data_IF_470669912381
#
_entry.id   IF_470669912381
#
_cell.length_a   1.000
_cell.length_b   1.000
_cell.length_c   1.000
_cell.angle_alpha   90.00
_cell.angle_beta   90.00
_cell.angle_gamma   90.00
#
_symmetry.space_group_name_H-M   'P 1'
#
loop_
_entity.id
_entity.type
_entity.pdbx_description
1 polymer ?
#
# COMPACT_ATOMS: atom_id res chain seq x y z
N UNK A 1 -17.11 7.05 -9.35
CA UNK A 1 -16.17 6.58 -9.35
C UNK A 1 -14.14 7.17 -8.88
N UNK A 2 -14.58 8.40 -8.85
CA UNK A 2 -13.55 8.82 -8.60
C UNK A 2 -13.58 8.92 -6.91
N UNK A 3 -14.50 9.54 -6.08
CA UNK A 3 -14.45 9.99 -4.65
C UNK A 3 -14.26 8.48 -3.75
N UNK A 4 -14.10 6.96 -4.56
CA UNK A 4 -14.45 5.64 -3.47
C UNK A 4 -13.01 5.42 -3.84
N UNK A 5 -12.01 5.45 -4.63
CA UNK A 5 -10.79 4.89 -4.86
C UNK A 5 -9.83 5.42 -3.42
N UNK A 6 -10.14 6.73 -3.12
CA UNK A 6 -9.22 7.52 -2.11
C UNK A 6 -9.73 7.21 -0.66
N UNK A 7 -10.85 7.08 -0.33
CA UNK A 7 -11.49 6.86 1.09
C UNK A 7 -11.35 5.33 1.65
N UNK A 8 -11.34 4.19 0.69
CA UNK A 8 -11.35 3.04 0.78
C UNK A 8 -10.14 2.09 0.72
N UNK A 9 -9.02 2.83 0.38
CA UNK A 9 -7.70 2.18 0.83
C UNK A 9 -7.11 1.95 1.28
N UNK A 10 -7.69 1.67 2.95
CA UNK A 10 -6.96 1.26 3.85
C UNK A 10 -7.32 0.18 4.27
N UNK A 11 -8.27 -0.49 3.92
CA UNK A 11 -8.69 -1.90 4.57
C UNK A 11 -9.23 -2.58 3.61
N UNK A 12 -8.95 -3.88 3.67
CA UNK A 12 -8.78 -5.15 2.65
C UNK A 12 -10.23 -4.93 1.42
N UNK A 13 -9.14 -3.99 0.70
CA UNK A 13 -9.61 -3.16 -0.52
C UNK A 13 -10.38 -4.01 -1.46
N UNK A 14 -9.92 -5.33 -1.84
CA UNK A 14 -10.88 -5.62 -3.29
C UNK A 14 -12.54 -6.10 -2.31
N UNK A 15 -11.89 -7.03 -1.49
CA UNK A 15 -13.46 -7.25 -0.67
C UNK A 15 -14.35 -6.76 -0.40
N UNK A 16 -13.96 -5.56 0.53
CA UNK A 16 -15.27 -4.47 1.01
C UNK A 16 -15.42 -4.03 -0.33
N UNK A 17 -14.65 -2.84 -1.43
CA UNK A 17 -15.11 -2.82 -2.14
C UNK A 17 -16.08 -3.47 -2.85
N UNK A 18 -16.00 -4.54 -3.23
CA UNK A 18 -16.72 -5.51 -4.01
C UNK A 18 -18.12 -5.44 -3.41
N UNK A 19 -18.16 -5.28 -2.07
CA UNK A 19 -19.06 -5.73 -1.41
C UNK A 19 -20.17 -4.49 -1.48
N UNK A 20 -19.37 -3.16 -1.02
CA UNK A 20 -20.12 -1.97 -1.26
C UNK A 20 -20.56 -1.58 -2.23
N UNK A 21 -19.84 -1.59 -3.44
CA UNK A 21 -20.71 -1.80 -4.97
C UNK A 21 -21.29 -2.13 -4.90
N UNK A 22 -21.46 -3.60 -4.92
CA UNK A 22 -22.97 -4.67 -5.06
C UNK A 22 -23.61 -4.51 -3.87
N UNK A 23 -23.50 -3.60 -2.52
CA UNK A 23 -24.90 -3.11 -1.83
C UNK A 23 -25.13 -1.69 -2.15
N UNK A 24 -24.79 -0.78 -3.26
CA UNK A 24 -24.76 0.23 -3.55
C UNK A 24 -25.84 -0.36 -4.93
N UNK A 25 -26.00 -1.14 -5.53
CA UNK A 25 -26.13 -1.31 -7.00
C UNK A 25 -25.47 -1.09 -7.80
N UNK A 26 -24.35 -0.47 -7.79
CA UNK A 26 -23.41 -0.09 -8.99
C UNK A 26 -23.52 -1.49 -9.87
N UNK A 27 -23.60 -1.13 -11.64
CA UNK A 27 -23.26 -2.20 -11.82
C UNK A 27 -21.73 -2.57 -12.35
N UNK A 28 -21.56 -4.28 -12.61
CA UNK A 28 -20.60 -4.52 -12.92
C UNK A 28 -20.32 -3.92 -14.47
N UNK A 29 -19.16 -4.03 -14.98
CA UNK A 29 -18.32 -3.55 -16.15
C UNK A 29 -18.78 -4.53 -17.37
N UNK A 30 -19.15 -5.80 -17.05
CA UNK A 30 -20.22 -6.81 -17.36
C UNK A 30 -21.55 -6.54 -17.39
N UNK A 31 -21.89 -5.79 -16.71
CA UNK A 31 -23.60 -5.27 -16.70
C UNK A 31 -23.92 -6.45 -15.61
N UNK A 32 -23.56 -7.09 -14.65
CA UNK A 32 -24.00 -7.71 -13.93
C UNK A 32 -23.87 -7.13 -12.30
N UNK A 33 -24.32 -7.54 -11.18
CA UNK A 33 -25.04 -6.93 -10.28
C UNK A 33 -24.20 -7.22 -9.38
N UNK A 34 -23.90 -8.39 -9.31
CA UNK A 34 -22.52 -8.63 -8.08
C UNK A 34 -21.00 -8.16 -7.88
N UNK A 35 -20.00 -7.46 -7.72
CA UNK A 35 -19.00 -7.57 -8.04
C UNK A 35 -17.72 -8.15 -7.34
N UNK A 36 -16.86 -8.90 -7.78
CA UNK A 36 -15.85 -9.90 -7.56
C UNK A 36 -14.77 -9.07 -7.09
N UNK A 37 -14.17 -9.91 -5.94
CA UNK A 37 -12.76 -9.16 -5.39
C UNK A 37 -11.82 -9.23 -6.34
N UNK A 38 -11.25 -10.04 -7.44
CA UNK A 38 -10.54 -10.11 -8.52
C UNK A 38 -10.74 -9.28 -9.75
N UNK A 39 -11.96 -9.21 -9.63
CA UNK A 39 -12.30 -7.73 -10.67
C UNK A 39 -11.87 -6.07 -10.00
N UNK A 40 -12.03 -6.54 -8.57
CA UNK A 40 -11.77 -5.19 -8.00
C UNK A 40 -10.13 -4.59 -8.12
N UNK A 41 -9.58 -6.07 -7.71
CA UNK A 41 -8.12 -6.01 -7.43
C UNK A 41 -7.44 -5.49 -9.04
N UNK A 42 -7.99 -6.59 -10.47
CA UNK A 42 -7.90 -6.05 -11.61
C UNK A 42 -7.84 -4.93 -11.89
N UNK A 43 -9.06 -3.80 -11.92
CA UNK A 43 -9.05 -2.30 -11.85
C UNK A 43 -8.20 -2.08 -10.78
N UNK A 44 -7.86 -1.96 -9.87
CA UNK A 44 -6.81 -0.97 -8.66
C UNK A 44 -5.35 -1.35 -9.18
N UNK A 45 -5.02 -2.26 -10.34
CA UNK A 45 -3.83 -2.32 -10.40
C UNK A 45 -3.38 -2.56 -11.76
N UNK A 46 -4.67 -2.02 -12.94
CA UNK A 46 -4.19 -1.65 -14.27
C UNK A 46 -3.71 -0.27 -14.51
N UNK A 47 -2.69 -0.22 -14.66
CA UNK A 47 -2.06 1.20 -15.18
C UNK A 47 -2.62 2.29 -16.10
N UNK A 48 -3.35 1.76 -17.16
CA UNK A 48 -4.29 2.69 -17.45
C UNK A 48 -4.47 3.67 -16.75
N UNK A 49 -5.09 3.47 -15.54
CA UNK A 49 -6.06 4.33 -15.10
C UNK A 49 -5.20 5.72 -14.43
N UNK A 50 -3.66 5.70 -14.54
CA UNK A 50 -2.55 6.34 -13.94
C UNK A 50 -2.50 6.91 -15.24
N UNK A 51 -2.61 6.77 -16.88
CA UNK A 51 -2.43 7.32 -17.88
C UNK A 51 -1.09 6.62 -19.10
N UNK A 52 -0.34 5.33 -18.12
CA UNK A 52 0.60 4.91 -18.71
C UNK A 52 -0.14 3.34 -19.77
N UNK A 53 0.92 2.61 -20.50
CA UNK A 53 0.19 1.96 -21.26
C UNK A 53 1.23 0.17 -21.36
N UNK A 54 1.13 -0.54 -20.94
CA UNK A 54 1.60 -1.84 -20.79
C UNK A 54 1.84 -2.67 -21.91
N UNK A 55 2.69 -2.53 -23.18
CA UNK A 55 1.96 -3.06 -24.06
C UNK A 55 2.35 -5.16 -24.36
N UNK A 56 2.40 -5.95 -25.02
CA UNK A 56 2.71 -6.90 -25.33
C UNK A 56 2.33 -8.19 -23.46
N UNK A 57 1.28 -7.28 -23.05
CA UNK A 57 1.23 -8.14 -22.12
C UNK A 57 0.53 -10.08 -22.50
N UNK A 58 0.08 -9.95 -23.46
CA UNK A 58 -0.24 -11.48 -24.40
C UNK A 58 0.28 -11.67 -25.60
N UNK A 59 0.76 -12.42 -25.66
CA UNK A 59 1.22 -12.77 -27.38
C UNK A 59 0.54 -14.36 -27.22
N UNK A 60 0.63 -14.43 -28.90
CA UNK A 60 -0.15 -15.41 -29.78
C UNK A 60 1.56 -16.57 -29.98
N UNK A 61 1.31 -17.73 -28.78
CA UNK A 61 1.97 -18.39 -28.93
C UNK A 61 2.23 -19.13 -30.03
N UNK A 62 1.11 -19.85 -30.71
CA UNK A 62 1.08 -20.79 -31.94
C UNK A 62 0.23 -19.76 -33.07
N UNK A 63 1.17 -19.85 -34.41
CA UNK A 63 -0.20 -18.94 -35.54
C UNK A 63 -1.44 -19.79 -35.96
N UNK A 64 -1.09 -21.23 -35.57
CA UNK A 64 -2.48 -22.14 -36.31
C UNK A 64 -3.29 -22.04 -35.37
N UNK A 65 -3.15 -22.35 -34.25
CA UNK A 65 -3.77 -21.91 -32.77
C UNK A 65 -4.27 -20.69 -32.35
N UNK A 66 -3.48 -19.71 -32.64
CA UNK A 66 -4.04 -18.73 -32.59
C UNK A 66 -4.49 -18.66 -30.93
N UNK A 67 -3.61 -19.71 -29.70
CA UNK A 67 -3.34 -19.43 -28.63
C UNK A 67 -2.98 -18.39 -28.29
N UNK A 68 -3.70 -17.26 -27.18
CA UNK A 68 -3.36 -16.26 -26.67
C UNK A 68 -2.39 -16.67 -25.14
N UNK A 69 -1.16 -16.64 -24.38
CA UNK A 69 -0.62 -16.67 -23.58
C UNK A 69 -0.05 -15.43 -22.93
N UNK A 70 -0.56 -15.12 -21.34
CA UNK A 70 -0.23 -14.17 -20.89
C UNK A 70 1.51 -13.92 -21.41
N UNK A 71 2.44 -13.28 -21.44
CA UNK A 71 3.91 -12.55 -21.45
C UNK A 71 4.57 -12.72 -19.78
N UNK A 72 5.11 -13.66 -19.41
CA UNK A 72 6.10 -13.55 -18.59
C UNK A 72 7.32 -13.52 -18.55
N UNK A 73 7.77 -12.87 -19.77
CA UNK A 73 8.89 -12.83 -20.15
C UNK A 73 9.72 -13.17 -21.54
N UNK A 74 8.86 -13.69 -22.33
CA UNK A 74 9.15 -14.73 -23.40
C UNK A 74 9.27 -14.24 -24.04
N UNK A 75 8.60 -12.52 -24.77
CA UNK A 75 8.79 -11.66 -25.61
C UNK A 75 8.80 -10.12 -25.12
N UNK A 76 9.57 -9.27 -25.43
CA UNK A 76 9.99 -8.38 -25.08
C UNK A 76 8.08 -7.22 -24.75
N UNK A 77 8.23 -6.70 -23.89
CA UNK A 77 7.59 -5.78 -23.31
C UNK A 77 7.77 -4.27 -23.50
N UNK A 78 7.03 -3.67 -23.21
CA UNK A 78 7.16 -2.21 -24.11
C UNK A 78 6.56 -1.16 -22.96
N UNK A 79 6.78 -0.75 -21.74
CA UNK A 79 5.79 0.39 -21.09
C UNK A 79 6.75 1.79 -21.73
N UNK A 80 4.90 2.28 -21.72
CA UNK A 80 4.45 3.46 -22.69
C UNK A 80 4.34 4.21 -21.33
N UNK A 81 5.06 5.59 -20.94
CA UNK A 81 4.76 6.44 -20.00
C UNK A 81 3.70 7.46 -20.77
N UNK A 82 2.28 8.17 -19.69
CA UNK A 82 1.83 9.73 -20.42
C UNK A 82 1.17 9.07 -21.78
N UNK A 83 0.92 8.15 -21.88
CA UNK A 83 0.05 7.25 -22.86
C UNK A 83 -1.23 7.97 -23.59
N UNK A 84 -2.29 8.30 -22.45
CA UNK A 84 -3.12 9.01 -22.33
C UNK A 84 -3.25 9.49 -21.21
N UNK A 85 -4.67 10.95 -21.48
CA UNK A 85 -5.05 11.35 -20.15
C UNK A 85 -5.51 10.41 -18.74
N UNK A 86 -4.76 10.68 -17.80
CA UNK A 86 -4.61 10.09 -16.82
C UNK A 86 -6.07 10.05 -16.08
N UNK A 87 -7.02 8.91 -15.68
CA UNK A 87 -8.01 9.05 -15.06
C UNK A 87 -7.91 9.03 -13.67
N UNK A 88 -6.86 8.82 -12.99
CA UNK A 88 -6.56 8.77 -11.49
C UNK A 88 -5.24 9.75 -11.50
N UNK A 89 -4.96 10.50 -10.66
CA UNK A 89 -3.61 10.73 -10.63
C UNK A 89 -2.38 10.11 -9.61
N UNK A 90 -1.45 9.92 -11.05
CA UNK A 90 -0.46 9.30 -11.01
C UNK A 90 0.22 8.99 -8.96
N UNK A 91 0.08 9.70 -8.50
CA UNK A 91 0.44 9.56 -7.16
C UNK A 91 -0.56 8.71 -6.13
N UNK A 92 -1.39 8.92 -6.34
CA UNK A 92 -2.79 8.40 -5.79
C UNK A 92 -2.44 6.69 -6.15
N UNK A 93 -2.41 6.08 -7.71
CA UNK A 93 -2.11 4.99 -8.48
C UNK A 93 -1.02 4.65 -7.52
N UNK A 94 -0.11 5.00 -7.20
CA UNK A 94 0.94 4.51 -6.66
C UNK A 94 1.22 4.55 -5.40
N UNK A 95 0.52 5.45 -4.33
CA UNK A 95 -0.39 4.65 -3.06
C UNK A 95 -0.68 3.50 -2.98
N UNK A 96 -1.64 3.31 -3.88
CA UNK A 96 -2.50 2.42 -3.81
C UNK A 96 -1.65 1.08 -4.19
N UNK A 97 -0.65 1.12 -5.19
CA UNK A 97 -0.06 -0.41 -5.77
C UNK A 97 0.78 -0.67 -4.25
N UNK A 98 1.18 0.27 -3.90
CA UNK A 98 2.31 0.17 -2.36
C UNK A 98 1.64 -0.29 -0.98
N UNK A 99 0.30 0.11 -0.96
CA UNK A 99 -0.82 -0.40 0.05
C UNK A 99 -1.21 -2.03 -0.40
N UNK A 100 -1.20 -2.43 -1.62
CA UNK A 100 -1.29 -3.70 -1.76
C UNK A 100 0.00 -4.42 -1.89
N UNK A 101 1.05 -3.99 -2.36
CA UNK A 101 2.42 -4.51 -2.02
C UNK A 101 2.57 -5.09 -0.65
N UNK A 102 2.64 -4.02 0.33
CA UNK A 102 2.78 -4.30 1.80
C UNK A 102 1.76 -5.59 2.13
N UNK A 103 0.78 -5.58 2.05
CA UNK A 103 -0.53 -6.62 2.53
C UNK A 103 -0.09 -7.86 1.84
N UNK A 104 0.60 -7.60 0.74
CA UNK A 104 1.14 -9.27 -0.02
C UNK A 104 2.25 -9.88 1.12
N UNK A 105 3.39 -8.85 0.89
CA UNK A 105 4.44 -9.08 1.78
C UNK A 105 3.99 -10.20 3.26
N UNK A 106 3.44 -9.83 3.83
CA UNK A 106 3.29 -10.03 5.24
C UNK A 106 2.73 -11.34 5.12
N UNK A 107 3.60 -12.38 5.36
CA UNK A 107 3.55 -13.87 5.76
C UNK A 107 2.43 -14.25 5.80
N UNK A 108 0.97 -13.96 6.85
CA UNK A 108 -0.22 -13.66 6.81
C UNK A 108 -0.83 -13.54 6.08
N UNK A 109 -1.51 -14.22 5.07
CA UNK A 109 -2.35 -14.29 4.17
C UNK A 109 -4.04 -14.29 5.14
N UNK A 110 -3.88 -12.87 5.23
CA UNK A 110 -5.90 -12.06 6.38
C UNK A 110 -6.59 -12.75 5.25
N UNK A 111 -7.83 -13.34 5.14
CA UNK A 111 -8.72 -13.64 4.35
C UNK A 111 -9.48 -11.79 4.00
N UNK A 112 -9.16 -11.26 4.82
CA UNK A 112 -9.21 -9.86 4.86
C UNK A 112 -11.64 -9.52 4.67
N UNK A 113 -11.86 -10.74 4.90
CA UNK A 113 -13.40 -10.67 4.94
C UNK A 113 -14.00 -9.92 5.94
N UNK A 114 -13.24 -9.44 6.75
CA UNK A 114 -13.74 -8.42 8.12
C UNK A 114 -12.83 -7.49 8.73
N UNK A 115 -13.36 -6.05 8.74
CA UNK A 115 -12.80 -4.99 9.14
C UNK A 115 -11.78 -5.27 10.45
N UNK A 116 -11.98 -6.40 11.22
CA UNK A 116 -10.66 -6.46 12.41
C UNK A 116 -9.34 -7.18 11.62
N UNK A 117 -9.54 -7.99 10.74
CA UNK A 117 -8.29 -8.94 9.90
C UNK A 117 -6.91 -7.86 9.21
N UNK A 118 -6.05 -8.31 10.72
CA UNK A 118 -4.73 -7.69 10.52
C UNK A 118 -4.30 -6.87 11.45
N UNK A 119 -6.10 -6.08 12.19
CA UNK A 119 -5.60 -5.27 12.85
C UNK A 119 -5.77 -5.12 14.19
N UNK A 120 -5.61 -6.50 14.93
CA UNK A 120 -5.03 -6.84 16.61
C UNK A 120 -3.73 -7.63 16.29
N UNK A 121 -3.23 -6.98 17.40
CA UNK A 121 -1.91 -7.96 17.64
C UNK A 121 -2.18 -8.28 19.09
N UNK A 122 -1.21 -9.45 19.26
CA UNK A 122 -1.31 -10.61 20.32
C UNK A 122 -0.23 -9.62 21.26
N UNK A 123 -0.43 -9.00 22.35
CA UNK A 123 0.74 -8.43 23.54
C UNK A 123 1.49 -9.78 23.92
N UNK A 124 0.93 -10.94 24.11
CA UNK A 124 2.07 -12.08 24.64
C UNK A 124 2.69 -12.46 23.52
N UNK A 125 2.71 -12.41 22.22
CA UNK A 125 3.56 -12.95 21.21
C UNK A 125 3.64 -12.34 19.86
N UNK A 126 3.00 -11.68 19.71
CA UNK A 126 3.43 -10.46 19.03
C UNK A 126 2.25 -10.45 17.95
N UNK A 127 1.79 -11.92 17.19
CA UNK A 127 0.96 -12.19 16.58
C UNK A 127 -0.09 -11.56 16.51
N UNK A 128 -0.92 -11.89 15.58
CA UNK A 128 -1.98 -11.91 14.36
C UNK A 128 -3.27 -11.88 15.10
N UNK A 129 -3.85 -11.54 15.68
CA UNK A 129 -5.68 -11.80 15.97
C UNK A 129 -6.35 -12.27 14.47
N UNK A 130 -6.65 -13.85 14.93
CA UNK A 130 -7.76 -14.16 13.44
C UNK A 130 -8.79 -14.18 13.60
N UNK A 131 -10.31 -14.35 12.56
CA UNK A 131 -11.59 -14.50 13.63
C UNK A 131 -11.32 -16.14 13.38
N UNK A 132 -12.76 -16.59 14.33
CA UNK A 132 -12.84 -17.96 14.28
C UNK A 132 -14.42 -18.11 13.91
N UNK A 133 -14.75 -19.07 13.80
CA UNK A 133 -16.20 -19.87 14.20
C UNK A 133 -16.34 -20.27 15.22
N UNK A 134 -16.65 -19.98 16.12
CA UNK A 134 -17.48 -20.83 17.16
C UNK A 134 -18.66 -21.39 17.23
N UNK A 135 -19.23 -22.78 17.83
CA UNK A 135 -20.18 -23.89 17.90
C UNK A 135 -20.86 -23.91 16.00
N UNK A 136 -19.80 -23.65 15.08
CA UNK A 136 -20.18 -24.04 13.86
C UNK A 136 -21.75 -24.92 13.63
N UNK A 137 -21.75 -26.37 14.26
CA UNK A 137 -22.82 -26.91 14.31
C UNK A 137 -24.14 -26.09 14.48
N UNK A 138 -23.73 -25.30 15.88
CA UNK A 138 -25.57 -24.84 16.65
C UNK A 138 -25.89 -23.56 15.70
N UNK A 139 -27.20 -23.43 16.41
CA UNK A 139 -27.73 -22.06 15.99
C UNK A 139 -27.17 -21.12 16.90
N UNK A 140 -26.14 -21.03 18.16
CA UNK A 140 -25.79 -20.20 18.40
C UNK A 140 -24.25 -19.85 17.84
N UNK A 141 -24.16 -19.77 16.44
CA UNK A 141 -23.00 -19.78 15.73
C UNK A 141 -22.49 -18.29 15.80
N UNK A 142 -21.12 -17.94 16.52
CA UNK A 142 -20.56 -16.47 16.31
C UNK A 142 -19.34 -16.74 15.81
N UNK A 143 -18.83 -15.11 15.73
CA UNK A 143 -17.29 -15.00 15.34
C UNK A 143 -16.76 -14.68 16.47
N UNK A 144 -15.88 -14.97 16.73
CA UNK A 144 -15.00 -14.55 17.72
C UNK A 144 -13.43 -14.15 16.87
N UNK A 145 -12.46 -13.25 17.63
CA UNK A 145 -10.99 -13.02 17.51
C UNK A 145 -10.62 -13.80 18.30
N UNK A 146 -9.25 -14.32 17.97
CA UNK A 146 -8.26 -15.76 18.97
C UNK A 146 -6.50 -15.02 17.97
N UNK A 147 -5.99 -14.97 18.89
CA UNK A 147 -4.61 -15.01 18.55
C UNK A 147 -4.11 -15.87 17.45
N UNK A 148 -3.64 -16.02 15.96
CA UNK A 148 -3.33 -17.20 15.67
C UNK A 148 -2.42 -17.78 15.82
N UNK A 149 -1.88 -17.67 16.91
CA UNK A 149 -0.35 -18.69 17.29
C UNK A 149 -1.17 -19.47 18.85
N UNK A 150 -2.01 -18.80 19.52
CA UNK A 150 -2.55 -19.67 20.56
C UNK A 150 -2.11 -20.94 20.89
N UNK A 151 -2.40 -21.74 19.63
CA UNK A 151 -1.70 -23.06 19.80
C UNK A 151 -1.10 -23.77 19.50
N UNK A 152 -0.33 -22.70 18.64
CA UNK A 152 0.88 -23.11 17.69
C UNK A 152 2.49 -23.06 18.23
N UNK A 153 2.39 -21.79 18.91
CA UNK A 153 3.82 -21.93 19.90
C UNK A 153 3.86 -22.71 21.03
N UNK A 154 5.06 -22.96 21.49
CA UNK A 154 5.11 -23.62 22.07
C UNK A 154 4.54 -23.14 24.02
N UNK A 155 5.07 -22.15 24.11
CA UNK A 155 4.65 -21.60 24.95
C UNK A 155 2.54 -20.55 24.52
N UNK A 156 1.77 -21.49 25.13
CA UNK A 156 0.50 -20.70 24.77
C UNK A 156 0.07 -19.20 24.71
N UNK A 157 -0.47 -18.61 24.51
CA UNK A 157 -1.05 -17.64 24.50
C UNK A 157 -2.16 -17.38 25.19
N UNK A 158 -1.84 -16.45 26.29
CA UNK A 158 -2.83 -16.25 27.92
C UNK A 158 -3.97 -15.21 27.14
N UNK A 159 -3.63 -14.17 26.14
CA UNK A 159 -4.78 -13.20 25.68
C UNK A 159 -5.93 -13.76 25.64
N UNK A 160 -6.94 -12.83 26.13
CA UNK A 160 -8.38 -13.74 25.90
C UNK A 160 -8.86 -13.36 24.57
N UNK A 161 -10.19 -14.52 23.85
CA UNK A 161 -11.36 -14.34 23.10
C UNK A 161 -11.53 -12.76 23.36
N UNK A 162 -11.47 -12.34 21.88
CA UNK A 162 -12.19 -10.57 22.12
C UNK A 162 -13.83 -10.89 20.71
N UNK A 163 -14.81 -10.04 21.45
CA UNK A 163 -15.97 -10.08 20.15
C UNK A 163 -15.93 -8.81 19.33
N UNK A 164 -16.14 -8.93 18.34
CA UNK A 164 -16.51 -7.68 17.47
C UNK A 164 -17.06 -6.68 17.99
N UNK A 165 -18.52 -6.57 19.14
CA UNK A 165 -19.29 -5.85 19.32
C UNK A 165 -18.22 -5.06 20.60
N UNK A 166 -17.53 -5.52 21.34
CA UNK A 166 -16.53 -5.16 22.60
C UNK A 166 -14.95 -4.62 22.14
N UNK A 167 -14.76 -5.10 21.25
CA UNK A 167 -13.87 -4.06 19.94
C UNK A 167 -13.80 -2.69 20.05
N UNK A 168 -15.39 -2.67 19.11
CA UNK A 168 -16.00 -1.36 18.74
C UNK A 168 -16.20 -0.28 19.52
N UNK A 169 -16.90 -1.10 20.78
CA UNK A 169 -17.10 -0.08 22.25
C UNK A 169 -15.90 0.24 22.19
N UNK A 170 -14.76 -0.14 23.09
CA UNK A 170 -13.70 -0.05 23.28
C UNK A 170 -12.51 0.96 22.21
N UNK A 171 -12.75 0.86 21.09
CA UNK A 171 -12.28 1.87 20.02
C UNK A 171 -13.04 2.94 20.44
N UNK A 172 -14.15 3.19 20.29
CA UNK A 172 -15.32 4.34 20.80
C UNK A 172 -14.76 5.32 21.62
N UNK A 173 -14.30 4.52 23.01
CA UNK A 173 -13.48 4.63 24.29
C UNK A 173 -12.33 5.45 24.07
N UNK A 174 -11.34 4.83 22.63
CA UNK A 174 -9.83 5.27 22.87
C UNK A 174 -10.22 6.37 21.49
N UNK A 175 -10.84 6.55 20.86
CA UNK A 175 -11.28 7.42 19.77
C UNK A 175 -11.34 8.37 20.37
N UNK A 176 -12.85 8.64 21.32
CA UNK A 176 -12.91 10.01 22.15
C UNK A 176 -11.64 10.57 22.89
N UNK A 177 -10.87 9.66 23.52
CA UNK A 177 -9.77 10.16 24.43
C UNK A 177 -9.00 11.05 23.00
N UNK A 178 -8.62 10.22 22.06
CA UNK A 178 -7.96 11.08 21.03
C UNK A 178 -8.39 12.19 20.37
N UNK A 179 -9.72 12.31 20.37
CA UNK A 179 -10.27 13.38 20.09
C UNK A 179 -10.01 14.71 20.71
N UNK A 180 -10.68 14.34 22.10
CA UNK A 180 -10.17 15.40 23.39
C UNK A 180 -8.96 16.26 23.29
N UNK A 181 -7.84 15.46 22.78
CA UNK A 181 -6.63 16.15 22.63
C UNK A 181 -6.29 16.56 21.30
N UNK A 182 -7.31 16.29 20.35
CA UNK A 182 -6.93 16.69 18.89
C UNK A 182 -6.45 17.78 18.25
N UNK A 183 -6.52 18.92 18.86
CA UNK A 183 -6.16 20.28 18.71
C UNK A 183 -4.42 20.51 18.99
N UNK A 184 -4.22 20.13 20.27
CA UNK A 184 -2.90 19.89 20.66
C UNK A 184 -1.98 18.96 19.46
N UNK A 185 -2.71 17.66 19.53
CA UNK A 185 -2.13 16.63 18.16
C UNK A 185 -2.09 17.50 16.92
N UNK A 186 -3.20 18.25 16.59
CA UNK A 186 -3.05 19.04 15.10
C UNK A 186 -1.57 19.78 15.05
N UNK A 187 -1.82 20.96 15.79
CA UNK A 187 -0.92 21.90 16.25
C UNK A 187 1.01 20.94 16.79
N UNK A 188 0.93 19.90 17.11
CA UNK A 188 2.11 19.44 17.27
C UNK A 188 2.72 18.95 15.70
N UNK A 189 1.87 18.42 15.13
CA UNK A 189 1.90 17.64 14.19
C UNK A 189 2.16 18.30 12.84
N UNK A 190 1.58 19.59 12.52
CA UNK A 190 1.78 20.39 11.31
C UNK A 190 3.41 21.05 11.87
N UNK A 191 3.71 21.35 13.15
CA UNK A 191 5.15 21.77 13.27
C UNK A 191 5.69 20.71 13.11
N UNK A 192 5.72 19.60 13.15
CA UNK A 192 7.02 18.46 13.20
C UNK A 192 6.68 18.11 11.64
N UNK A 193 5.79 18.08 11.14
CA UNK A 193 5.76 17.39 9.74
C UNK A 193 6.28 18.15 8.85
N UNK A 194 6.45 19.72 8.92
CA UNK A 194 7.40 20.28 8.36
C UNK A 194 8.78 20.44 7.81
N UNK A 195 9.32 19.76 8.56
CA UNK A 195 10.77 19.27 9.25
C UNK A 195 10.74 17.91 8.82
N UNK A 196 10.50 17.02 9.09
CA UNK A 196 10.68 15.28 9.12
C UNK A 196 10.24 15.08 8.09
N UNK A 197 9.00 15.60 6.84
CA UNK A 197 8.97 15.29 5.59
C UNK A 197 8.81 15.89 4.62
N UNK A 198 10.34 16.92 4.53
CA UNK A 198 10.72 17.55 3.31
C UNK A 198 11.73 16.88 2.52
N UNK A 199 10.71 16.99 1.48
CA UNK A 199 11.62 16.15 0.28
C UNK A 199 13.16 16.69 -0.79
N UNK A 200 12.58 18.05 -0.43
CA UNK A 200 13.59 19.01 -1.21
C UNK A 200 14.92 19.08 -1.70
N UNK A 201 15.53 18.17 -0.69
CA UNK A 201 16.53 17.54 -0.48
C UNK A 201 17.18 16.54 -1.49
N UNK A 202 16.46 15.49 -1.35
CA UNK A 202 16.79 13.98 -1.66
C UNK A 202 15.87 14.32 -3.35
N UNK A 203 14.89 15.55 -3.46
CA UNK A 203 14.24 15.80 -4.85
C UNK A 203 15.82 16.59 -5.77
N UNK A 204 16.19 17.38 -5.20
CA UNK A 204 17.71 17.57 -5.82
C UNK A 204 18.92 16.82 -5.88
N UNK A 205 18.88 16.12 -4.83
CA UNK A 205 19.97 14.81 -5.34
C UNK A 205 19.70 14.14 -6.45
N UNK A 206 18.49 13.97 -6.44
CA UNK A 206 17.74 13.05 -7.79
C UNK A 206 17.75 13.40 -8.97
N UNK A 207 17.66 14.62 -9.03
CA UNK A 207 18.14 16.03 -10.13
C UNK A 207 19.29 15.53 -10.69
N UNK A 208 20.59 15.83 -9.89
CA UNK A 208 21.81 15.87 -9.86
C UNK A 208 22.41 14.14 -10.74
N UNK A 209 21.86 13.35 -9.94
CA UNK A 209 21.92 12.32 -10.46
C UNK A 209 21.10 11.69 -11.65
N UNK A 210 20.27 12.39 -12.55
CA UNK A 210 19.43 12.57 -13.82
C UNK A 210 20.58 13.11 -14.99
N UNK A 211 21.17 14.39 -13.95
CA UNK A 211 21.99 14.91 -15.11
C UNK A 211 23.67 14.24 -15.30
N UNK A 212 24.20 13.88 -14.34
CA UNK A 212 24.89 12.87 -14.51
C UNK A 212 24.74 11.66 -15.60
N UNK A 213 23.75 10.88 -15.16
CA UNK A 213 23.14 10.13 -16.04
C UNK A 213 23.33 10.47 -17.37
N UNK A 214 22.61 11.70 -17.43
CA UNK A 214 22.81 11.96 -19.20
C UNK A 214 23.79 12.22 -19.38
N UNK A 215 24.80 13.14 -19.11
CA UNK A 215 26.12 13.23 -19.26
C UNK A 215 27.23 11.99 -19.41
N UNK A 216 26.75 11.07 -18.94
CA UNK A 216 27.43 9.84 -19.00
C UNK A 216 26.82 8.62 -20.48
N UNK A 217 25.37 9.22 -20.35
CA UNK A 217 25.28 8.45 -21.73
C UNK A 217 25.50 9.20 -22.81
N UNK A 218 25.45 10.48 -22.54
CA UNK A 218 26.37 11.38 -24.12
C UNK A 218 27.58 11.32 -24.55
N UNK A 219 28.53 10.59 -23.03
CA UNK A 219 29.70 10.35 -23.19
C UNK A 219 29.85 8.66 -23.59
N UNK A 220 29.05 7.53 -23.34
CA UNK A 220 29.38 6.38 -24.14
C UNK A 220 28.45 6.50 -25.72
N UNK A 221 27.55 7.46 -26.06
CA UNK A 221 27.08 7.68 -27.45
C UNK A 221 28.60 8.29 -28.22
N UNK A 222 29.03 9.50 -27.32
CA UNK A 222 30.06 9.64 -28.38
C UNK A 222 31.41 8.74 -28.89
N UNK A 223 31.67 8.06 -27.49
CA UNK A 223 32.51 6.69 -27.92
C UNK A 223 32.44 5.81 -28.47
N UNK A 224 30.84 5.29 -29.06
CA UNK A 224 30.33 4.14 -29.89
C UNK A 224 30.20 4.82 -30.58
N UNK A 225 30.03 5.95 -31.15
CA UNK A 225 30.66 7.08 -32.94
C UNK A 225 31.83 6.99 -33.05
N UNK A 226 32.72 7.33 -32.50
CA UNK A 226 34.29 7.41 -32.71
C UNK A 226 34.77 6.05 -32.47
N UNK A 227 34.40 4.98 -32.05
CA UNK A 227 34.70 3.89 -32.29
C UNK A 227 34.21 3.01 -33.49
N UNK A 228 32.64 3.44 -34.01
CA UNK A 228 32.25 3.53 -35.62
C UNK A 228 33.04 3.94 -36.60
N UNK A 229 33.86 5.13 -36.21
CA UNK A 229 34.27 5.78 -37.68
C UNK A 229 35.96 5.82 -37.35
N UNK A 230 36.67 5.11 -36.43
CA UNK A 230 38.64 4.89 -36.63
C UNK A 230 38.81 3.88 -36.00
N UNK A 231 39.67 3.45 -36.50
CA UNK A 231 40.12 1.70 -35.89
C UNK A 231 40.60 1.97 -34.62
N UNK A 232 40.41 1.74 -33.44
CA UNK A 232 40.84 1.97 -32.59
C UNK A 232 40.99 0.41 -31.61
N UNK A 233 42.65 0.56 -30.96
CA UNK A 233 42.10 -0.96 -29.47
C UNK A 233 41.28 -1.32 -29.19
N UNK A 234 40.74 -2.00 -29.11
CA UNK A 234 39.39 -3.19 -28.78
C UNK A 234 39.43 -3.03 -27.40
N UNK A 235 40.55 -3.43 -26.63
CA UNK A 235 40.45 -3.98 -25.33
C UNK A 235 40.36 -2.66 -24.83
N UNK A 236 41.24 -1.87 -25.08
CA UNK A 236 41.18 -0.13 -24.20
C UNK A 236 39.96 0.02 -24.17
N UNK A 237 39.29 0.02 -25.76
CA UNK A 237 38.04 0.97 -25.71
C UNK A 237 36.74 -0.25 -24.89
N UNK A 238 36.95 -1.21 -24.77
CA UNK A 238 35.86 -2.22 -24.26
C UNK A 238 36.76 -1.77 -22.54
N UNK A 239 37.15 -1.58 -21.79
CA UNK A 239 37.85 -1.13 -20.57
C UNK A 239 36.99 0.11 -20.32
N UNK A 240 36.97 1.27 -21.05
CA UNK A 240 36.92 2.30 -20.97
C UNK A 240 35.11 2.36 -20.97
N UNK A 241 34.52 1.44 -21.89
CA UNK A 241 33.41 1.43 -21.84
C UNK A 241 32.33 1.16 -21.06
N UNK A 242 33.04 -0.16 -20.54
CA UNK A 242 32.47 -1.23 -19.33
C UNK A 242 32.94 -0.21 -17.88
N UNK A 243 33.68 1.05 -18.00
CA UNK A 243 33.93 1.89 -16.63
C UNK A 243 32.84 2.43 -16.54
N UNK A 244 32.49 2.92 -18.14
CA UNK A 244 31.34 4.15 -17.92
C UNK A 244 29.91 3.79 -17.87
N UNK A 245 29.54 2.35 -18.22
CA UNK A 245 28.55 1.72 -18.29
C UNK A 245 28.28 1.17 -16.90
N UNK A 246 29.36 1.56 -16.05
CA UNK A 246 29.55 0.99 -14.65
C UNK A 246 29.30 2.15 -13.78
N UNK A 247 29.80 3.17 -14.00
CA UNK A 247 29.24 4.39 -13.22
C UNK A 247 27.44 5.07 -13.50
N UNK A 248 27.33 4.66 -14.78
CA UNK A 248 25.79 5.03 -15.45
C UNK A 248 24.86 3.83 -14.79
N UNK A 249 25.16 2.45 -14.49
CA UNK A 249 24.35 1.76 -13.46
C UNK A 249 24.35 2.22 -11.91
N UNK A 250 25.35 2.47 -11.62
CA UNK A 250 25.14 2.77 -9.75
C UNK A 250 25.17 4.41 -10.19
N UNK A 251 25.09 5.07 -10.88
CA UNK A 251 24.16 6.55 -10.77
C UNK A 251 22.27 5.95 -10.90
N UNK A 252 22.23 4.66 -11.70
CA UNK A 252 20.89 4.50 -11.69
C UNK A 252 20.02 3.95 -10.43
N UNK A 253 21.35 2.92 -10.15
CA UNK A 253 21.12 2.28 -8.72
C UNK A 253 20.57 3.29 -7.53
N UNK A 254 21.78 4.50 -7.23
CA UNK A 254 21.27 5.43 -6.35
C UNK A 254 19.92 6.36 -6.72
N UNK A 255 19.60 6.49 -7.91
CA UNK A 255 18.54 7.61 -8.10
C UNK A 255 17.20 6.38 -7.76
N UNK A 256 17.28 5.26 -8.07
CA UNK A 256 16.35 4.31 -7.74
C UNK A 256 15.74 4.38 -6.23
N UNK A 257 17.06 4.20 -5.79
CA UNK A 257 17.10 3.92 -3.87
C UNK A 257 16.12 5.65 -3.48
N UNK A 258 16.96 6.80 -4.26
CA UNK A 258 16.75 7.88 -3.52
C UNK A 258 14.98 8.45 -4.21
N UNK A 259 14.55 7.73 -5.41
CA UNK A 259 13.23 7.61 -5.55
C UNK A 259 12.46 6.82 -4.69
N UNK A 260 12.47 5.73 -4.10
CA UNK A 260 12.08 4.71 -2.86
C UNK A 260 11.96 5.61 -1.56
N UNK A 261 12.90 6.25 -0.98
CA UNK A 261 12.70 7.01 0.11
C UNK A 261 12.04 8.35 -0.39
N UNK A 262 12.09 9.14 -0.92
CA UNK A 262 11.07 10.31 -1.57
C UNK A 262 9.63 9.76 -1.44
N UNK A 263 9.05 8.90 -2.45
CA UNK A 263 8.37 7.72 -2.38
C UNK A 263 7.66 7.62 -0.57
N UNK A 264 8.04 6.70 -0.40
CA UNK A 264 7.95 6.63 1.23
C UNK A 264 7.62 7.57 2.28
N UNK A 265 8.50 8.92 1.45
CA UNK A 265 7.94 10.14 2.41
C UNK A 265 6.55 10.92 2.14
N UNK A 266 6.55 10.47 0.63
CA UNK A 266 5.29 11.42 0.41
C UNK A 266 4.10 10.34 0.66
N UNK A 267 3.93 8.66 0.88
CA UNK A 267 3.62 8.24 1.22
C UNK A 267 2.88 8.29 3.18
N UNK A 268 3.75 8.56 4.03
CA UNK A 268 3.73 8.95 5.27
C UNK A 268 3.35 9.99 5.28
N UNK A 269 3.29 11.32 4.60
CA UNK A 269 2.83 13.00 4.20
C UNK A 269 1.37 12.28 3.97
N UNK A 270 1.13 11.86 2.75
CA UNK A 270 -0.54 11.59 2.22
C UNK A 270 -1.40 10.81 3.70
N UNK A 271 -0.14 9.84 4.20
CA UNK A 271 -1.19 8.77 5.53
C UNK A 271 -1.37 9.87 6.71
N UNK A 272 -0.98 10.75 6.71
CA UNK A 272 -0.86 11.63 7.85
C UNK A 272 -1.87 12.80 7.41
N UNK A 273 -1.70 13.73 6.65
CA UNK A 273 -2.46 14.65 5.60
C UNK A 273 -4.70 14.16 5.79
N UNK A 274 -4.36 12.26 5.47
CA UNK A 274 -5.59 12.24 5.74
C UNK A 274 -6.02 11.59 7.36
N UNK A 275 -5.49 11.22 8.15
CA UNK A 275 -5.54 11.18 9.89
C UNK A 275 -6.09 12.69 9.83
N UNK A 276 -5.59 13.91 9.93
CA UNK A 276 -5.67 15.00 10.04
C UNK A 276 -7.04 15.67 9.54
N UNK A 277 -6.92 15.11 8.25
CA UNK A 277 -8.63 15.15 7.79
C UNK A 277 -9.97 14.83 8.56
N UNK A 278 -9.45 13.60 8.51
CA UNK A 278 -10.32 13.01 9.62
C UNK A 278 -10.65 13.42 10.68
N UNK A 279 -9.50 13.51 11.62
CA UNK A 279 -9.78 14.44 12.76
C UNK A 279 -10.51 15.61 12.71
N UNK A 280 -10.04 16.80 11.81
CA UNK A 280 -10.97 18.23 11.81
C UNK A 280 -12.12 18.01 11.30
N UNK A 281 -12.71 17.18 10.57
CA UNK A 281 -13.82 16.51 10.02
C UNK A 281 -15.37 16.15 11.32
N UNK A 282 -14.15 15.47 12.03
CA UNK A 282 -14.94 14.85 13.34
C UNK A 282 -15.20 16.27 14.19
N UNK A 283 -16.61 16.17 14.06
CA UNK A 283 -17.36 17.36 15.55
C UNK A 283 -17.83 16.77 16.66
N UNK A 284 -17.30 16.88 17.79
CA UNK A 284 -17.90 16.50 19.18
C UNK A 284 -17.22 14.74 19.47
N UNK A 285 -17.71 14.11 20.29
CA UNK A 285 -17.66 12.79 20.97
C UNK A 285 -18.29 11.94 19.62
N UNK A 286 -17.66 10.90 19.76
CA UNK A 286 -18.29 9.49 18.84
C UNK A 286 -19.38 8.83 19.83
N UNK A 287 -20.24 8.86 19.50
CA UNK A 287 -21.56 7.64 20.07
C UNK A 287 -21.89 6.26 19.48
N UNK A 288 -20.89 6.53 18.48
CA UNK A 288 -21.37 4.71 17.67
C UNK A 288 -19.63 4.94 16.93
N UNK A 289 -20.02 3.27 17.11
CA UNK A 289 -18.48 2.98 16.02
C UNK A 289 -18.84 3.51 14.49
N UNK A 290 -17.96 4.14 13.93
CA UNK A 290 -17.89 4.51 12.30
C UNK A 290 -16.46 3.52 11.71
N UNK A 291 -16.96 2.89 10.62
CA UNK A 291 -15.95 1.89 10.22
C UNK A 291 -14.63 2.69 9.74
N UNK A 292 -14.85 4.00 8.93
CA UNK A 292 -14.21 5.16 8.44
C UNK A 292 -12.83 5.46 9.13
N UNK A 293 -14.03 6.24 10.46
CA UNK A 293 -12.28 6.27 11.46
C UNK A 293 -11.79 5.02 11.92
N UNK A 294 -12.45 4.02 12.03
CA UNK A 294 -11.29 3.07 12.79
C UNK A 294 -10.28 2.71 11.80
N UNK A 295 -10.54 2.52 10.34
CA UNK A 295 -9.84 2.48 9.46
C UNK A 295 -8.82 3.78 9.03
N UNK A 296 -9.39 4.77 8.76
CA UNK A 296 -8.39 5.83 8.74
C UNK A 296 -7.53 6.34 10.00
N UNK A 297 -8.02 6.20 11.47
CA UNK A 297 -7.33 6.30 12.72
C UNK A 297 -6.84 5.43 13.23
N UNK A 298 -6.65 4.21 12.91
CA UNK A 298 -6.31 3.11 13.27
C UNK A 298 -5.09 2.83 12.77
N UNK A 299 -3.54 2.35 13.57
CA UNK A 299 -2.80 1.74 12.96
C UNK A 299 -3.26 -0.03 13.39
N UNK A 300 -3.12 -0.18 14.91
CA UNK A 300 -3.45 -1.74 14.82
C UNK A 300 -4.08 -1.28 16.57
N UNK A 301 -4.47 -2.25 16.95
CA UNK A 301 -4.71 -2.68 18.79
C UNK A 301 -4.28 -3.47 19.23
N UNK A 302 -4.08 -3.51 20.54
CA UNK A 302 -3.27 -4.82 20.92
C UNK A 302 -4.23 -5.26 21.92
N UNK A 303 -4.00 -6.25 22.21
CA UNK A 303 -4.82 -7.30 22.88
C UNK A 303 -3.89 -8.15 24.13
N UNK A 304 -4.09 -7.78 25.69
CA UNK A 304 -2.96 -7.84 26.62
C UNK A 304 -4.19 -9.19 27.35
N UNK A 305 -3.46 -9.87 27.85
CA UNK A 305 -3.34 -11.22 28.92
C UNK A 305 -4.47 -10.60 30.27
N UNK A 306 -4.60 -9.72 30.45
CA UNK A 306 -5.19 -8.79 31.38
C UNK A 306 -6.75 -8.25 30.88
N UNK A 307 -6.79 -8.65 29.77
CA UNK A 307 -7.92 -8.44 29.17
C UNK A 307 -7.62 -7.32 28.73
N UNK A 308 -6.87 -6.14 28.75
CA UNK A 308 -6.84 -4.45 28.02
C UNK A 308 -7.00 -4.75 26.94
N UNK A 309 -7.14 -3.68 26.73
CA UNK A 309 -7.11 -3.41 24.48
C UNK A 309 -6.45 -1.87 24.52
N UNK A 310 -5.26 -1.52 24.29
CA UNK A 310 -4.77 -0.35 23.41
C UNK A 310 -4.93 -0.28 22.23
N UNK A 311 -4.97 1.14 21.82
CA UNK A 311 -5.36 1.16 20.01
C UNK A 311 -4.21 2.19 19.65
N UNK A 312 -3.60 1.84 19.23
CA UNK A 312 -2.20 2.85 18.38
C UNK A 312 -3.25 2.97 17.62
N UNK A 313 -2.99 4.91 17.08
CA UNK A 313 -2.91 5.43 16.14
C UNK A 313 -2.39 5.67 14.82
N UNK A 314 -2.38 5.85 13.83
CA UNK A 314 -1.22 6.42 12.85
C UNK A 314 -0.29 7.22 13.39
N UNK A 315 -0.71 8.55 14.31
CA UNK A 315 0.06 9.42 14.72
C UNK A 315 1.65 9.12 15.86
N UNK A 316 1.07 7.80 16.57
CA UNK A 316 1.63 6.90 17.40
C UNK A 316 1.25 7.09 18.74
N UNK A 317 0.28 7.75 18.99
CA UNK A 317 -0.57 7.53 20.26
C UNK A 317 -1.18 6.49 20.59
N UNK A 318 -1.06 5.91 21.75
CA UNK A 318 -1.51 4.78 21.96
C UNK A 318 -2.75 5.13 23.24
N UNK A 319 -3.82 4.87 23.13
CA UNK A 319 -4.83 5.04 24.10
C UNK A 319 -5.52 3.37 24.74
N UNK A 320 -6.04 3.78 25.91
CA UNK A 320 -7.15 2.65 26.32
C UNK A 320 -8.36 2.64 25.86
N UNK A 321 -9.42 1.28 25.44
CA UNK A 321 -10.53 1.41 25.61
C UNK A 321 -11.25 0.36 25.75
#
# INVERSE_FOLDING_TARGET
MRLYCVSLAIASISLIIAKTLTDEGIPTPAGGTKWGATTIKSILSNEKYKGDALLQKTFCEDFLTKKMKTNQGEVPQYYVENNHEAIIDPETFEMVQRELARRTKGRNRHSGVHLLSGRIKCGDCGGWYGSKVWHSPEKCKRIIWQCNHKYKNEVRCTTPYLDEATVKLRFVVAANQLLAGRDAAIAAYEQGMAKSLDTTELEAQQQALLEEMEMLNGMIQQMIRQNAAVAQDQAEYNKRFDALSQKFKDAEAKKDAIAEQISDIRLRRGTMEDFLSLLKKQDGQLTEFSEQLWCGLLDYATAYADGRLTFTFKNGSTYEG
#
